data_IF_288427778318
#
_entry.id   IF_288427778318
#
_cell.length_a   1.000
_cell.length_b   1.000
_cell.length_c   1.000
_cell.angle_alpha   90.00
_cell.angle_beta   90.00
_cell.angle_gamma   90.00
#
_symmetry.space_group_name_H-M   'P 1'
#
loop_
_entity.id
_entity.type
_entity.pdbx_description
1 polymer ?
#
# COMPACT_ATOMS: atom_id res chain seq x y z
N UNK A 1 15.89 6.63 -16.92
CA UNK A 1 15.23 7.00 -15.83
C UNK A 1 15.78 8.23 -14.44
N UNK A 2 15.80 9.30 -14.84
CA UNK A 2 16.56 9.97 -13.81
C UNK A 2 16.57 9.96 -12.17
N UNK A 3 17.77 9.23 -11.90
CA UNK A 3 17.17 9.00 -10.24
C UNK A 3 16.62 10.32 -9.22
N UNK A 4 16.62 11.47 -9.95
CA UNK A 4 16.13 12.68 -8.88
C UNK A 4 14.24 12.36 -9.22
N UNK A 5 13.89 12.12 -10.23
CA UNK A 5 12.84 12.02 -10.98
C UNK A 5 11.91 10.64 -9.74
N UNK A 6 12.67 9.68 -9.55
CA UNK A 6 12.25 8.67 -9.06
C UNK A 6 12.01 8.71 -7.71
N UNK A 7 13.65 9.56 -7.10
CA UNK A 7 13.28 9.83 -5.66
C UNK A 7 11.74 11.00 -5.21
N UNK A 8 11.63 12.27 -6.28
CA UNK A 8 10.83 12.93 -6.10
C UNK A 8 9.59 11.84 -5.94
N UNK A 9 9.20 10.75 -6.76
CA UNK A 9 8.09 10.14 -6.83
C UNK A 9 7.80 9.34 -5.70
N UNK A 10 8.42 8.45 -5.35
CA UNK A 10 9.18 8.16 -4.04
C UNK A 10 8.78 8.92 -2.60
N UNK A 11 8.94 9.82 -2.46
CA UNK A 11 9.34 11.31 -1.20
C UNK A 11 7.57 11.16 -1.69
N UNK A 12 6.90 12.07 -2.80
CA UNK A 12 5.16 12.18 -3.07
C UNK A 12 4.34 10.91 -2.51
N UNK A 13 4.85 9.57 -2.78
CA UNK A 13 4.20 8.86 -1.89
C UNK A 13 4.40 8.66 -0.72
N UNK A 14 5.14 8.43 0.13
CA UNK A 14 5.76 8.76 1.46
C UNK A 14 4.46 9.41 2.19
N UNK A 15 4.92 10.71 1.74
CA UNK A 15 3.99 11.75 2.26
C UNK A 15 2.55 11.48 2.05
N UNK A 16 1.94 10.55 1.01
CA UNK A 16 0.31 10.29 0.88
C UNK A 16 0.14 9.33 1.76
N UNK A 17 1.36 8.11 1.73
CA UNK A 17 1.03 7.37 3.29
C UNK A 17 0.77 7.88 3.99
N UNK A 18 1.59 8.55 4.65
CA UNK A 18 1.63 9.67 5.86
C UNK A 18 0.35 9.84 6.61
N UNK A 19 -0.29 10.86 5.19
CA UNK A 19 -1.27 11.77 5.15
C UNK A 19 -2.63 10.51 5.29
N UNK A 20 -2.63 9.86 4.40
CA UNK A 20 -3.73 9.32 4.39
C UNK A 20 -4.04 7.81 5.37
N UNK A 21 -2.67 7.59 6.14
CA UNK A 21 -3.14 7.11 7.82
C UNK A 21 -3.56 7.72 8.15
N UNK A 22 -3.16 8.42 9.29
CA UNK A 22 -3.29 9.58 9.95
C UNK A 22 -5.32 9.97 9.47
N UNK A 23 -5.31 10.26 8.37
CA UNK A 23 -6.92 10.04 8.20
C UNK A 23 -7.34 9.15 8.52
N UNK A 24 -6.88 7.79 8.71
CA UNK A 24 -7.93 6.81 8.64
C UNK A 24 -8.06 6.89 10.18
N UNK A 25 -7.36 7.22 11.16
CA UNK A 25 -7.55 7.15 12.79
C UNK A 25 -8.53 8.70 12.93
N UNK A 26 -8.51 9.17 12.29
CA UNK A 26 -9.36 10.71 12.42
C UNK A 26 -10.84 10.04 11.88
N UNK A 27 -10.81 9.47 10.65
CA UNK A 27 -12.07 8.67 10.49
C UNK A 27 -12.67 8.01 11.98
N UNK A 28 -11.89 6.82 12.59
CA UNK A 28 -12.56 6.12 13.18
C UNK A 28 -12.73 6.64 14.25
N UNK A 29 -12.01 8.13 14.76
CA UNK A 29 -12.33 9.02 16.04
C UNK A 29 -13.83 9.69 15.67
N UNK A 30 -14.32 9.60 14.72
CA UNK A 30 -15.92 10.11 14.21
C UNK A 30 -16.78 9.12 13.71
N UNK A 31 -16.65 7.53 14.12
CA UNK A 31 -17.29 6.22 14.25
C UNK A 31 -17.27 6.15 12.79
N UNK A 32 -16.55 6.31 11.77
CA UNK A 32 -16.51 6.07 10.28
C UNK A 32 -15.63 4.90 9.97
N UNK A 33 -16.13 3.74 10.34
CA UNK A 33 -15.31 2.49 10.21
C UNK A 33 -14.63 2.12 8.65
N UNK A 34 -16.01 2.11 8.22
CA UNK A 34 -15.57 1.87 6.29
C UNK A 34 -14.60 2.58 5.81
N UNK A 35 -14.89 4.25 5.92
CA UNK A 35 -14.15 5.19 5.59
C UNK A 35 -12.49 4.91 5.89
N UNK A 36 -12.49 4.82 7.11
CA UNK A 36 -10.83 4.23 7.81
C UNK A 36 -10.18 3.47 7.14
N UNK A 37 -11.33 1.98 7.27
CA UNK A 37 -10.63 1.36 6.65
C UNK A 37 -10.06 0.90 4.80
N UNK A 38 -10.53 1.99 4.33
CA UNK A 38 -10.70 2.61 3.17
C UNK A 38 -8.91 2.83 3.04
N UNK A 39 -9.04 4.41 3.84
CA UNK A 39 -8.26 4.65 3.98
C UNK A 39 -6.66 4.37 4.72
N UNK A 40 -6.84 3.48 5.44
CA UNK A 40 -6.18 2.54 5.75
C UNK A 40 -4.84 1.93 4.86
N UNK A 41 -5.89 1.22 4.01
CA UNK A 41 -5.65 0.45 2.99
C UNK A 41 -4.65 1.01 1.83
N UNK A 42 -5.40 2.29 1.19
CA UNK A 42 -4.97 3.54 0.67
C UNK A 42 -3.06 3.67 0.77
N UNK A 43 -3.12 3.75 2.56
CA UNK A 43 -2.24 4.41 3.03
C UNK A 43 -0.68 3.15 2.36
N UNK A 44 -1.57 1.91 2.71
CA UNK A 44 -0.31 0.92 2.49
C UNK A 44 0.00 0.59 1.14
N UNK A 45 -0.84 1.05 0.32
CA UNK A 45 -1.11 1.05 -0.93
C UNK A 45 0.26 2.24 -1.30
N UNK A 46 -0.05 3.44 -0.98
CA UNK A 46 0.71 4.69 -0.98
C UNK A 46 2.92 3.60 -0.52
N UNK A 47 2.55 3.07 0.42
CA UNK A 47 4.03 2.85 0.86
C UNK A 47 4.39 1.42 -0.07
N UNK A 48 3.60 0.72 0.20
CA UNK A 48 4.08 -0.40 -1.04
C UNK A 48 5.04 -0.40 -2.42
N UNK A 49 3.68 0.93 -2.78
CA UNK A 49 4.34 1.42 -4.06
C UNK A 49 5.68 2.48 -4.11
N UNK A 50 5.80 3.14 -2.84
CA UNK A 50 7.36 3.58 -2.82
C UNK A 50 8.42 2.48 -2.74
N UNK A 51 8.04 1.63 -2.26
CA UNK A 51 8.75 0.73 -2.12
C UNK A 51 9.19 0.29 -2.93
N UNK A 52 8.23 -0.24 -3.79
CA UNK A 52 8.30 -0.95 -5.30
C UNK A 52 9.65 0.14 -6.27
N UNK A 53 8.79 1.16 -6.40
CA UNK A 53 9.97 2.47 -6.48
C UNK A 53 11.38 2.01 -6.22
N UNK A 54 11.56 2.03 -5.04
CA UNK A 54 13.20 2.24 -4.36
C UNK A 54 13.61 0.64 -4.91
N UNK A 55 12.74 -0.44 -5.11
CA UNK A 55 13.07 -1.31 -5.53
C UNK A 55 13.12 -2.09 -7.32
N UNK A 56 13.10 -0.59 -7.83
CA UNK A 56 13.01 -0.98 -9.28
C UNK A 56 13.28 -1.84 -10.23
N UNK A 57 14.85 -2.35 -10.00
CA UNK A 57 15.43 -3.13 -10.84
C UNK A 57 14.82 -4.85 -9.98
N UNK A 58 14.48 -4.94 -9.38
CA UNK A 58 13.75 -6.16 -8.74
C UNK A 58 12.42 -5.91 -9.20
N UNK A 59 11.75 -5.37 -9.55
CA UNK A 59 10.36 -4.97 -10.18
C UNK A 59 10.80 -5.32 -11.51
N UNK A 60 11.73 -4.78 -11.99
CA UNK A 60 12.31 -5.29 -13.77
C UNK A 60 13.22 -6.43 -13.84
N UNK A 61 13.02 -7.23 -12.90
CA UNK A 61 13.09 -8.62 -12.88
C UNK A 61 12.14 -9.35 -13.24
N UNK A 62 11.08 -9.27 -12.45
CA UNK A 62 10.12 -9.88 -12.75
C UNK A 62 8.62 -9.90 -12.98
N UNK A 63 8.87 -8.41 -13.49
CA UNK A 63 8.00 -8.30 -14.61
C UNK A 63 8.62 -7.50 -15.95
N UNK A 64 8.63 -7.94 -17.00
CA UNK A 64 8.91 -7.97 -18.02
C UNK A 64 8.03 -7.71 -19.53
N UNK A 65 8.76 -6.65 -20.15
CA UNK A 65 7.24 -6.23 -21.42
C UNK A 65 7.10 -5.02 -21.29
N UNK A 66 6.46 -4.57 -22.18
CA UNK A 66 6.00 -2.85 -21.81
C UNK A 66 4.03 -3.17 -21.88
N UNK A 67 4.02 -2.26 -21.49
CA UNK A 67 2.14 -1.66 -20.54
C UNK A 67 2.52 -0.77 -21.60
N UNK A 68 0.70 -0.08 -22.58
CA UNK A 68 0.57 0.91 -22.83
C UNK A 68 0.23 1.74 -21.73
N UNK A 69 0.73 2.87 -21.97
CA UNK A 69 0.53 4.47 -20.55
C UNK A 69 -0.77 5.38 -21.47
N UNK A 70 -1.17 6.40 -20.57
CA UNK A 70 -2.06 7.16 -21.59
C UNK A 70 -1.52 8.13 -22.78
N UNK A 71 -2.33 8.52 -23.42
CA UNK A 71 -2.12 8.38 -24.75
C UNK A 71 -1.10 7.77 -25.81
N UNK A 72 -1.29 6.32 -25.54
CA UNK A 72 -1.08 5.42 -26.63
C UNK A 72 0.96 5.15 -26.31
N UNK A 73 1.75 5.80 -25.37
CA UNK A 73 2.82 5.61 -25.09
C UNK A 73 2.93 4.43 -24.55
N UNK A 74 4.40 3.46 -24.64
CA UNK A 74 4.30 2.73 -24.11
C UNK A 74 5.53 2.56 -22.77
N UNK A 75 5.30 2.05 -21.82
CA UNK A 75 6.19 2.17 -20.64
C UNK A 75 7.08 0.65 -20.41
N UNK A 76 7.81 0.69 -19.78
CA UNK A 76 8.32 -0.79 -19.27
C UNK A 76 6.80 -1.12 -18.05
N UNK A 77 6.42 -2.55 -18.18
CA UNK A 77 5.83 -3.28 -17.33
C UNK A 77 5.81 -2.81 -15.52
N UNK A 78 6.98 -2.74 -15.76
CA UNK A 78 7.36 -2.91 -14.04
C UNK A 78 6.92 -1.29 -13.83
N UNK A 79 6.95 -0.56 -14.37
CA UNK A 79 6.77 1.08 -13.54
C UNK A 79 5.79 1.24 -14.30
N UNK A 80 4.93 0.56 -15.10
CA UNK A 80 3.43 0.82 -14.92
C UNK A 80 2.79 0.34 -13.94
N UNK A 81 3.20 -0.62 -13.13
CA UNK A 81 2.68 -1.58 -11.77
C UNK A 81 3.30 -0.69 -10.48
N UNK A 82 4.17 -0.31 -10.95
CA UNK A 82 4.92 0.75 -9.86
C UNK A 82 3.95 1.96 -9.50
N UNK A 83 3.74 2.75 -11.00
CA UNK A 83 2.79 3.99 -11.01
C UNK A 83 1.44 3.49 -10.31
N UNK A 84 0.59 2.38 -10.73
CA UNK A 84 -0.69 2.37 -10.30
C UNK A 84 -1.06 1.19 -9.46
N UNK A 85 0.26 0.84 -8.98
CA UNK A 85 -0.24 -0.18 -7.75
C UNK A 85 -1.47 -1.03 -8.01
N UNK A 86 -1.79 -1.68 -8.76
CA UNK A 86 -3.61 -2.04 -9.11
C UNK A 86 -3.36 -3.16 -7.95
N UNK A 87 -5.18 -2.91 -7.25
CA UNK A 87 -5.26 -3.76 -5.83
C UNK A 87 -4.55 -5.46 -6.17
N UNK A 88 -5.41 -6.01 -7.28
CA UNK A 88 -4.90 -7.14 -7.91
C UNK A 88 -3.67 -7.54 -8.05
N UNK A 89 -2.75 -6.77 -7.98
CA UNK A 89 -0.95 -6.86 -7.65
C UNK A 89 -0.50 -7.06 -6.80
N UNK A 90 -0.75 -6.16 -5.93
CA UNK A 90 -0.60 -5.92 -4.94
C UNK A 90 0.06 -6.72 -4.06
N UNK A 91 -0.48 -8.39 -3.67
CA UNK A 91 -0.31 -8.88 -3.02
C UNK A 91 0.92 -9.66 -3.86
N UNK A 92 0.66 -9.96 -5.25
CA UNK A 92 2.37 -10.25 -6.49
C UNK A 92 3.37 -9.40 -6.09
N UNK A 93 3.39 -7.90 -6.05
CA UNK A 93 4.04 -7.22 -5.90
C UNK A 93 4.54 -7.76 -4.52
N UNK A 94 4.46 -7.39 -3.07
CA UNK A 94 4.91 -7.94 -1.72
C UNK A 94 5.95 -8.88 -1.79
N UNK A 95 5.42 -10.25 -2.64
CA UNK A 95 6.10 -11.32 -2.65
C UNK A 95 7.63 -11.08 -3.30
N UNK A 96 7.60 -10.22 -4.53
CA UNK A 96 8.56 -9.53 -4.91
C UNK A 96 10.09 -8.81 -3.62
N UNK A 97 9.10 -7.50 -3.06
CA UNK A 97 9.58 -7.28 -1.76
C UNK A 97 9.84 -7.88 -0.69
N UNK A 98 9.55 -8.43 -0.30
CA UNK A 98 9.86 -9.88 0.88
C UNK A 98 11.34 -10.02 0.85
N UNK A 99 12.17 -10.42 -0.16
CA UNK A 99 13.63 -10.45 -0.53
C UNK A 99 14.12 -9.13 0.22
N UNK A 100 13.61 -7.92 -0.01
CA UNK A 100 13.89 -6.61 0.08
C UNK A 100 13.68 -6.29 1.65
N UNK A 101 12.46 -6.34 2.03
CA UNK A 101 12.18 -5.64 3.39
C UNK A 101 11.47 -7.06 4.07
N UNK A 102 11.77 -8.03 3.88
CA UNK A 102 11.05 -9.22 5.03
C UNK A 102 9.30 -9.36 4.92
N UNK A 103 9.14 -9.94 5.78
CA UNK A 103 7.82 -10.38 6.14
C UNK A 103 6.52 -9.60 6.47
N UNK A 104 7.37 -8.38 6.98
CA UNK A 104 6.31 -7.19 7.07
C UNK A 104 5.97 -6.58 5.76
N UNK A 105 6.02 -6.90 4.61
CA UNK A 105 4.73 -6.27 3.53
C UNK A 105 4.23 -7.21 3.14
N UNK A 106 4.58 -8.69 3.31
CA UNK A 106 3.75 -9.35 2.74
C UNK A 106 2.27 -9.61 3.99
N UNK A 107 2.52 -9.61 5.68
CA UNK A 107 1.63 -9.42 6.49
C UNK A 107 0.84 -7.94 6.43
N UNK A 108 1.44 -7.16 6.11
CA UNK A 108 0.63 -5.80 5.66
C UNK A 108 -0.32 -5.74 5.02
N UNK A 109 0.51 -6.33 3.63
CA UNK A 109 -0.70 -6.54 2.39
C UNK A 109 -1.66 -7.34 2.59
N UNK A 110 -1.96 -8.02 3.26
CA UNK A 110 -2.90 -9.38 3.57
C UNK A 110 -3.80 -8.80 4.55
N UNK A 111 -3.12 -7.85 5.61
CA UNK A 111 -3.95 -6.67 6.27
C UNK A 111 -5.00 -5.91 5.77
N UNK A 112 -4.05 -5.15 4.73
CA UNK A 112 -4.69 -3.74 3.60
C UNK A 112 -5.68 -4.17 2.73
N UNK A 113 -5.74 -5.81 2.23
CA UNK A 113 -6.34 -6.49 1.77
C UNK A 113 -7.87 -6.97 2.42
N UNK A 114 -7.84 -7.32 3.48
CA UNK A 114 -8.78 -7.41 4.31
C UNK A 114 -9.34 -6.23 4.92
N UNK A 115 -8.79 -5.02 4.87
CA UNK A 115 -9.60 -3.65 5.39
C UNK A 115 -10.25 -3.42 3.99
N UNK A 116 -9.67 -3.50 2.89
CA UNK A 116 -10.43 -3.39 1.67
C UNK A 116 -11.54 -4.29 1.67
N UNK A 117 -11.57 -5.44 1.18
CA UNK A 117 -12.68 -6.04 1.02
C UNK A 117 -13.83 -5.11 1.88
N UNK A 118 -13.33 -5.45 4.05
CA UNK A 118 -14.83 -4.38 4.70
C UNK A 118 -14.95 -3.72 4.25
N UNK A 119 -14.38 -2.37 3.60
CA UNK A 119 -15.01 -1.37 3.24
C UNK A 119 -15.79 -1.58 1.92
N UNK A 120 -15.79 -2.44 1.39
CA UNK A 120 -17.05 -2.81 0.04
C UNK A 120 -18.12 -3.82 0.94
N UNK A 121 -17.93 -4.72 1.51
CA UNK A 121 -18.63 -5.56 1.76
C UNK A 121 -19.16 -5.83 3.43
N UNK A 122 -18.48 -4.50 4.19
CA UNK A 122 -18.92 -4.33 5.85
C UNK A 122 -19.02 -5.57 6.51
N UNK A 123 -19.60 -5.22 7.67
CA UNK A 123 -19.91 -6.63 8.73
C UNK A 123 -20.50 -7.95 8.36
N UNK A 124 -20.26 -8.58 8.90
CA UNK A 124 -20.85 -9.69 8.80
C UNK A 124 -20.71 -10.95 10.10
N UNK A 125 -21.84 -10.84 10.57
CA UNK A 125 -21.93 -12.04 11.80
C UNK A 125 -21.55 -13.22 11.80
N UNK A 126 -22.11 -13.94 10.43
CA UNK A 126 -21.84 -15.17 9.93
C UNK A 126 -20.72 -15.64 9.81
N UNK A 127 -19.67 -14.77 9.30
CA UNK A 127 -18.69 -14.84 8.52
C UNK A 127 -18.45 -15.22 7.20
N UNK A 128 -19.45 -15.04 6.75
CA UNK A 128 -19.64 -16.06 5.32
C UNK A 128 -19.60 -14.91 4.34
N UNK A 129 -20.16 -13.64 4.51
CA UNK A 129 -19.22 -12.28 2.83
C UNK A 129 -18.46 -11.25 4.13
N UNK A 130 -18.15 -11.57 5.00
CA UNK A 130 -16.93 -10.61 5.45
C UNK A 130 -16.19 -11.53 6.59
N UNK A 131 -14.67 -11.27 6.75
CA UNK A 131 -13.91 -11.70 7.53
C UNK A 131 -14.27 -10.56 9.42
N UNK A 132 -14.78 -9.68 9.09
CA UNK A 132 -14.70 -9.12 10.16
C UNK A 132 -16.58 -9.09 10.69
N UNK A 133 -16.65 -8.98 11.96
CA UNK A 133 -18.07 -9.83 12.66
C UNK A 133 -18.38 -8.42 12.98
N UNK A 134 -17.16 -7.54 14.04
CA UNK A 134 -17.62 -6.34 14.69
C UNK A 134 -16.97 -5.17 14.52
N UNK A 135 -17.15 -4.08 15.10
CA UNK A 135 -16.67 -3.11 15.07
C UNK A 135 -15.76 -3.19 15.48
N UNK A 136 -15.40 -3.65 16.28
CA UNK A 136 -14.05 -3.55 17.17
C UNK A 136 -12.74 -4.71 16.50
N UNK A 137 -12.76 -5.18 15.48
CA UNK A 137 -11.86 -6.02 14.79
C UNK A 137 -11.95 -4.80 13.64
N UNK A 138 -12.82 -4.06 13.35
CA UNK A 138 -12.18 -3.05 12.10
C UNK A 138 -11.16 -2.14 13.07
N UNK A 139 -11.48 -1.59 13.65
CA UNK A 139 -10.89 -0.65 14.27
C UNK A 139 -9.77 -0.94 14.71
N UNK A 140 -9.11 -2.21 15.45
CA UNK A 140 -8.16 -2.87 16.06
C UNK A 140 -6.97 -3.03 14.70
N UNK A 141 -7.71 -3.45 13.59
CA UNK A 141 -7.06 -3.84 12.49
C UNK A 141 -6.66 -2.27 11.20
N UNK A 142 -7.70 -1.45 11.57
CA UNK A 142 -7.05 -0.21 10.86
C UNK A 142 -6.05 0.56 11.98
N UNK A 143 -5.93 0.30 13.15
CA UNK A 143 -5.53 1.27 14.01
C UNK A 143 -3.67 0.78 13.35
N UNK A 144 -3.67 -1.00 13.46
CA UNK A 144 -2.21 -1.33 13.42
C UNK A 144 -1.86 -1.27 12.13
N UNK A 145 -2.70 -1.13 10.77
CA UNK A 145 -1.87 -0.98 9.86
C UNK A 145 -1.55 0.43 9.55
N UNK A 146 -2.77 1.46 10.08
CA UNK A 146 -1.94 2.67 10.38
C UNK A 146 -0.82 3.14 10.95
N UNK A 147 -0.73 2.39 11.66
CA UNK A 147 0.73 2.69 13.10
C UNK A 147 1.99 1.79 11.81
N UNK A 148 1.38 0.71 11.46
CA UNK A 148 2.64 0.10 10.88
C UNK A 148 3.28 0.66 9.79
N UNK A 149 2.05 1.10 8.69
CA UNK A 149 2.33 1.76 7.32
C UNK A 149 3.37 3.32 7.46
N UNK A 150 2.95 4.04 8.23
CA UNK A 150 3.76 4.90 9.13
C UNK A 150 5.56 4.85 9.46
N UNK A 151 5.31 3.91 10.34
CA UNK A 151 6.69 3.01 10.41
C UNK A 151 7.27 2.74 9.54
N UNK A 152 6.87 1.66 8.46
CA UNK A 152 7.30 1.56 7.43
C UNK A 152 7.61 2.74 6.58
N UNK A 153 6.79 3.46 6.13
CA UNK A 153 6.95 4.27 5.91
C UNK A 153 8.34 5.38 5.93
N UNK A 154 8.56 6.05 7.17
CA UNK A 154 9.51 6.28 7.93
C UNK A 154 11.27 5.56 7.77
N UNK A 155 11.14 4.19 7.95
CA UNK A 155 12.34 3.37 7.32
C UNK A 155 12.44 4.04 6.10
N UNK A 156 11.34 3.81 4.99
CA UNK A 156 11.75 4.16 3.36
C UNK A 156 12.62 5.18 3.02
N UNK A 157 11.77 6.32 3.99
CA UNK A 157 12.28 7.83 4.45
C UNK A 157 13.81 7.96 4.34
N UNK A 158 14.21 7.36 5.83
CA UNK A 158 15.64 6.84 6.03
C UNK A 158 16.43 6.37 5.06
N UNK A 159 15.78 5.48 4.25
CA UNK A 159 16.69 5.15 3.17
C UNK A 159 17.01 6.17 1.87
N UNK A 160 16.21 6.93 1.56
CA UNK A 160 16.69 8.16 0.93
C UNK A 160 17.20 8.88 1.19
N UNK A 161 17.22 9.43 2.71
CA UNK A 161 18.02 10.07 2.85
C UNK A 161 19.46 9.57 4.02
N UNK A 162 19.87 9.00 4.00
CA UNK A 162 21.18 8.23 4.47
C UNK A 162 21.60 9.75 5.41
N UNK A 163 21.84 9.74 6.53
CA UNK A 163 22.77 10.69 7.72
C UNK A 163 24.29 10.58 6.94
#
# INVERSE_FOLDING_TARGET
>A
VDAWAIRQKVETRLQAALAEAELALRFLEEGLHRNAAGKAFQAWKAALAAAAALARDEMLKRYRGKAAAREGAEVELADWLIALMPTGRMWEAARVLRQIYGDVVVLLTALALNLHEVQYNGLDESGVLSKYSTLQQVEEDVKELAQRTTEFAETLRQRLNPK
#
